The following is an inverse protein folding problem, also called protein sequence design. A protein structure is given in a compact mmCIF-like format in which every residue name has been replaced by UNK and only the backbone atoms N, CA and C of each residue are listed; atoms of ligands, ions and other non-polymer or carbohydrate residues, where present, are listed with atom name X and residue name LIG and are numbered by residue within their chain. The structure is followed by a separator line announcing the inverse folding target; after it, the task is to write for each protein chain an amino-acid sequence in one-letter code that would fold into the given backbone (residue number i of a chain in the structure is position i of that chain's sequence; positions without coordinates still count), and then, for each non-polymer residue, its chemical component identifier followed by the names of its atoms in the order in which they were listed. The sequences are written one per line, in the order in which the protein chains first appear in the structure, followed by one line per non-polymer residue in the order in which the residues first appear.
data_IF_343355880504
#
_entry.id   IF_343355880504
#
_cell.length_a   1.000
_cell.length_b   1.000
_cell.length_c   1.000
_cell.angle_alpha   90.00
_cell.angle_beta   90.00
_cell.angle_gamma   90.00
#
_symmetry.space_group_name_H-M   'P 1'
#
loop_
_entity.id
_entity.type
_entity.pdbx_description
1 polymer ?
#
# COMPACT_ATOMS: atom_id res chain seq x y z
N UNK A 1 21.77 41.76 26.03
CA UNK A 1 21.09 41.29 25.64
C UNK A 1 20.60 39.82 26.21
N UNK A 2 19.28 39.91 27.18
CA UNK A 2 18.43 38.53 27.50
C UNK A 2 19.19 37.18 27.03
N UNK A 3 19.84 36.45 27.93
CA UNK A 3 18.46 35.82 29.13
C UNK A 3 18.24 34.05 28.80
N UNK A 4 18.55 33.36 29.97
CA UNK A 4 18.06 32.21 30.44
C UNK A 4 17.24 31.29 29.53
N UNK A 5 17.14 29.83 29.67
CA UNK A 5 17.27 28.90 30.73
C UNK A 5 16.89 27.38 30.39
N UNK A 6 17.41 27.02 31.30
CA UNK A 6 17.22 25.02 30.70
C UNK A 6 15.88 24.71 30.77
N UNK A 7 15.78 23.91 29.85
CA UNK A 7 14.80 22.77 29.84
C UNK A 7 15.00 21.69 29.83
N UNK A 8 14.22 20.27 30.51
CA UNK A 8 15.28 19.47 30.74
C UNK A 8 15.14 17.85 29.16
N UNK A 9 16.51 17.43 29.90
CA UNK A 9 16.69 15.65 29.21
C UNK A 9 15.43 14.87 30.09
N UNK A 10 13.90 15.10 29.55
CA UNK A 10 13.01 13.97 30.37
C UNK A 10 12.12 13.77 29.27
N UNK A 11 11.95 12.43 28.30
CA UNK A 11 10.95 11.48 27.67
C UNK A 11 9.93 12.27 27.14
N UNK A 12 10.22 12.09 25.58
CA UNK A 12 8.47 11.56 25.15
C UNK A 12 9.57 10.92 23.84
N UNK A 13 8.67 9.90 24.21
CA UNK A 13 9.17 7.99 23.70
C UNK A 13 8.61 9.06 21.84
N UNK A 14 9.38 9.11 21.01
CA UNK A 14 9.00 9.76 19.70
C UNK A 14 8.59 8.14 18.87
N UNK A 15 7.05 7.90 18.75
CA UNK A 15 6.31 7.36 18.30
C UNK A 15 6.30 8.22 16.80
N UNK A 16 7.74 8.39 16.33
CA UNK A 16 8.06 9.00 14.80
C UNK A 16 7.77 7.74 13.66
N UNK A 17 6.60 7.79 12.91
CA UNK A 17 6.81 6.49 11.97
C UNK A 17 7.66 6.79 10.91
N UNK A 18 8.86 5.89 10.78
CA UNK A 18 9.99 5.40 10.56
C UNK A 18 10.22 6.11 8.44
N UNK A 19 8.46 6.35 8.10
CA UNK A 19 9.10 7.42 6.88
C UNK A 19 8.49 8.52 6.69
N UNK A 20 9.43 8.47 6.30
CA UNK A 20 8.95 10.08 5.41
C UNK A 20 8.43 10.23 3.97
N UNK A 21 7.45 9.42 4.11
CA UNK A 21 6.60 9.31 3.06
C UNK A 21 6.38 10.72 2.16
N UNK A 22 7.36 10.88 1.21
CA UNK A 22 7.25 12.06 0.13
C UNK A 22 5.84 11.71 -0.37
N UNK A 23 4.63 12.26 0.20
CA UNK A 23 3.02 12.51 0.29
C UNK A 23 3.20 13.45 -1.31
N UNK A 24 3.83 13.67 -1.94
CA UNK A 24 4.24 14.40 -3.38
C UNK A 24 4.05 13.33 -4.77
N UNK A 25 3.87 12.06 -4.57
CA UNK A 25 3.62 11.22 -5.56
C UNK A 25 2.27 10.92 -5.41
N UNK A 26 1.62 10.94 -4.26
CA UNK A 26 0.57 10.44 -4.33
C UNK A 26 -0.50 11.37 -4.19
N UNK A 27 -0.63 12.24 -3.82
CA UNK A 27 -1.65 13.21 -4.35
C UNK A 27 -1.77 13.52 -5.82
N UNK A 28 -0.87 13.20 -6.74
CA UNK A 28 -0.58 13.45 -8.09
C UNK A 28 -0.84 11.94 -8.81
N UNK A 29 -1.07 10.66 -7.66
CA UNK A 29 -2.18 9.61 -8.81
C UNK A 29 -3.11 9.66 -8.71
N UNK A 30 -3.72 10.16 -7.19
CA UNK A 30 -5.59 10.57 -7.20
C UNK A 30 -5.66 11.39 -7.87
N UNK A 31 -5.31 12.66 -8.36
CA UNK A 31 -5.81 13.44 -9.36
C UNK A 31 -5.78 13.17 -10.57
N UNK A 32 -4.57 12.08 -11.19
CA UNK A 32 -4.37 12.14 -12.66
C UNK A 32 -5.53 10.55 -12.93
N UNK A 33 -6.51 10.00 -11.53
CA UNK A 33 -7.28 9.42 -11.81
C UNK A 33 -9.00 9.48 -11.20
N UNK A 34 -8.87 10.50 -10.94
CA UNK A 34 -10.63 11.56 -10.83
C UNK A 34 -10.78 10.78 -9.83
N UNK A 35 -9.63 10.84 -8.70
CA UNK A 35 -10.28 10.28 -6.98
C UNK A 35 -11.07 11.64 -6.40
N UNK A 36 -11.64 11.62 -5.65
CA UNK A 36 -12.26 12.53 -4.93
C UNK A 36 -11.60 12.92 -3.44
N UNK A 37 -11.10 13.97 -2.86
CA UNK A 37 -10.24 14.16 -1.68
C UNK A 37 -10.89 13.00 -0.32
N UNK A 38 -11.84 12.96 -0.02
CA UNK A 38 -12.62 12.18 0.39
C UNK A 38 -13.12 10.89 0.45
N UNK A 39 -12.15 9.72 0.19
CA UNK A 39 -12.53 8.13 0.16
C UNK A 39 -13.38 7.99 1.19
N UNK A 40 -13.94 7.66 1.21
CA UNK A 40 -15.14 6.83 2.53
C UNK A 40 -14.72 5.24 2.38
N UNK A 41 -14.97 4.72 3.66
CA UNK A 41 -14.63 3.41 4.14
C UNK A 41 -15.46 2.33 2.67
N UNK A 42 -16.37 2.70 2.40
CA UNK A 42 -16.90 1.72 1.16
C UNK A 42 -16.03 2.06 -0.11
N UNK A 43 -15.79 3.24 -0.36
CA UNK A 43 -14.97 3.19 -2.01
C UNK A 43 -13.71 2.23 -1.38
N UNK A 44 -13.00 2.51 -0.33
CA UNK A 44 -11.57 1.67 0.11
C UNK A 44 -12.00 -0.02 0.10
N UNK A 45 -12.72 -0.14 0.36
CA UNK A 45 -14.00 -1.46 0.74
C UNK A 45 -13.84 -1.80 -1.06
N UNK A 46 -14.45 -1.39 -1.85
CA UNK A 46 -14.51 -1.78 -3.26
C UNK A 46 -13.50 -1.91 -4.46
N UNK A 47 -12.40 -0.67 -4.27
CA UNK A 47 -11.08 -0.53 -4.48
C UNK A 47 -10.43 -2.13 -4.04
N UNK A 48 -10.36 -2.28 -2.51
CA UNK A 48 -9.42 -3.61 -2.31
C UNK A 48 -10.30 -5.16 -2.41
N UNK A 49 -11.24 -5.00 -2.69
CA UNK A 49 -12.30 -5.59 -3.39
C UNK A 49 -11.91 -6.25 -5.17
N UNK A 50 -11.59 -5.03 -5.58
CA UNK A 50 -11.52 -5.22 -7.41
C UNK A 50 -9.89 -5.39 -7.35
N UNK A 51 -9.37 -5.05 -6.23
CA UNK A 51 -7.56 -5.97 -6.44
C UNK A 51 -7.98 -7.10 -6.02
N UNK A 52 -8.27 -7.37 -4.92
CA UNK A 52 -8.25 -8.94 -4.92
C UNK A 52 -8.67 -10.03 -5.99
N UNK A 53 -10.46 -9.77 -6.16
CA UNK A 53 -11.15 -10.59 -7.30
C UNK A 53 -11.55 -10.38 -8.67
N UNK A 54 -11.07 -9.21 -8.88
CA UNK A 54 -11.56 -8.59 -10.78
C UNK A 54 -10.12 -8.95 -11.09
N UNK A 55 -9.42 -9.14 -10.84
CA UNK A 55 -7.70 -9.68 -11.20
C UNK A 55 -7.44 -10.43 -11.45
N UNK A 56 -6.69 -10.82 -12.38
CA UNK A 56 -6.73 -12.43 -12.90
C UNK A 56 -5.70 -13.16 -12.28
N UNK A 57 -5.02 -14.54 -11.58
CA UNK A 57 -4.21 -15.14 -10.86
C UNK A 57 -2.66 -15.48 -12.32
N UNK A 58 -3.16 -15.86 -13.77
CA UNK A 58 -2.35 -15.90 -14.50
C UNK A 58 -1.03 -14.90 -14.80
N UNK A 59 0.02 -15.86 -14.71
CA UNK A 59 1.11 -15.38 -14.47
C UNK A 59 1.09 -15.18 -16.63
N UNK A 60 2.06 -14.05 -16.64
CA UNK A 60 2.59 -13.22 -17.89
C UNK A 60 3.88 -14.44 -18.20
N UNK A 61 3.99 -14.73 -19.64
CA UNK A 61 5.40 -15.16 -20.07
C UNK A 61 6.40 -13.82 -20.14
N UNK A 62 5.89 -12.65 -20.37
CA UNK A 62 6.79 -11.37 -20.34
C UNK A 62 6.39 -10.26 -19.17
N UNK A 63 7.03 -9.79 -18.91
CA UNK A 63 6.99 -9.11 -17.42
C UNK A 63 5.88 -7.71 -18.33
N UNK A 64 4.74 -7.28 -17.75
CA UNK A 64 3.64 -6.51 -18.80
C UNK A 64 3.94 -4.69 -17.65
N UNK A 65 4.00 -3.93 -18.39
CA UNK A 65 4.43 -2.50 -17.74
C UNK A 65 2.50 -1.73 -18.35
N UNK A 66 2.78 -0.57 -17.57
CA UNK A 66 1.56 0.09 -17.39
C UNK A 66 0.72 0.28 -18.72
N UNK A 67 1.24 0.58 -19.57
CA UNK A 67 0.75 0.93 -20.52
C UNK A 67 0.48 -0.32 -21.74
N UNK A 68 0.60 -1.97 -21.72
CA UNK A 68 0.36 -3.03 -21.81
C UNK A 68 -1.32 -2.99 -21.68
N UNK A 69 -1.74 -3.53 -22.92
CA UNK A 69 -3.19 -3.67 -23.12
C UNK A 69 -3.41 -5.26 -22.97
N UNK A 70 -2.65 -5.86 -22.17
CA UNK A 70 -2.87 -7.19 -21.70
C UNK A 70 -3.82 -7.92 -21.03
N UNK A 71 -4.93 -7.01 -20.83
CA UNK A 71 -6.01 -7.44 -19.59
C UNK A 71 -5.84 -7.37 -17.77
N UNK A 72 -6.80 -7.20 -17.13
CA UNK A 72 -6.54 -7.50 -15.97
C UNK A 72 -5.87 -8.54 -15.05
N UNK A 73 -4.75 -8.50 -15.10
CA UNK A 73 -3.54 -9.06 -14.52
C UNK A 73 -3.15 -9.08 -12.80
N UNK A 74 -3.05 -9.54 -11.84
CA UNK A 74 -2.48 -9.57 -10.54
C UNK A 74 -0.81 -9.22 -10.79
N UNK A 75 -0.42 -8.57 -11.33
CA UNK A 75 0.98 -8.12 -12.20
C UNK A 75 1.78 -6.91 -12.16
N UNK A 76 2.61 -6.85 -12.08
CA UNK A 76 4.21 -6.12 -12.44
C UNK A 76 4.22 -4.66 -11.37
N UNK A 77 3.74 -3.76 -11.70
CA UNK A 77 3.97 -2.55 -10.53
C UNK A 77 2.38 -2.01 -10.61
N UNK A 78 1.97 -1.62 -11.06
CA UNK A 78 0.58 -0.76 -11.25
C UNK A 78 0.04 -1.25 -10.45
N UNK A 79 -0.67 -3.23 -10.60
CA UNK A 79 -1.17 -3.93 -9.43
C UNK A 79 -0.33 -3.54 -8.23
N UNK A 80 0.71 -3.93 -7.45
CA UNK A 80 1.46 -3.87 -6.54
C UNK A 80 1.33 -2.25 -5.97
N UNK A 81 1.70 -1.70 -6.57
CA UNK A 81 1.64 0.09 -6.54
C UNK A 81 0.13 0.41 -5.84
N UNK A 82 -0.78 -0.42 -6.36
CA UNK A 82 -2.42 -0.02 -6.01
C UNK A 82 -2.57 -0.74 -4.79
N UNK A 83 -1.95 -2.08 -4.48
CA UNK A 83 -2.15 -2.68 -3.04
C UNK A 83 -1.62 -2.04 -2.20
N UNK A 84 0.04 -1.28 -2.32
CA UNK A 84 0.50 -0.43 -1.29
C UNK A 84 -0.09 0.66 -1.12
N UNK A 85 -0.86 1.62 -2.24
CA UNK A 85 -1.63 3.12 -1.74
C UNK A 85 -2.42 2.56 -0.72
N UNK A 86 -3.17 1.70 -1.45
CA UNK A 86 -4.61 2.00 -0.76
C UNK A 86 -4.27 1.10 0.94
N UNK A 87 -3.62 0.09 0.71
CA UNK A 87 -3.19 -0.41 2.31
C UNK A 87 -2.32 0.95 3.02
N UNK A 88 -1.66 1.78 2.81
CA UNK A 88 -1.42 2.69 3.08
C UNK A 88 -2.14 3.94 3.86
N UNK A 89 -3.24 4.25 2.66
CA UNK A 89 -4.53 4.84 3.08
C UNK A 89 -5.23 4.01 3.97
N UNK A 90 -5.86 3.36 4.15
CA UNK A 90 -6.63 2.23 4.91
C UNK A 90 -6.14 2.35 5.90
N UNK A 91 -4.81 2.27 6.34
CA UNK A 91 -3.60 2.46 7.39
C UNK A 91 -3.84 3.79 8.25
N UNK A 92 -3.52 5.03 6.97
CA UNK A 92 -3.66 6.56 7.88
C UNK A 92 -4.72 6.95 7.73
N UNK A 93 -6.08 6.58 7.28
CA UNK A 93 -7.22 6.95 8.13
C UNK A 93 -7.93 5.67 9.29
N UNK A 94 -7.30 4.67 9.53
CA UNK A 94 -7.51 4.10 11.11
C UNK A 94 -8.67 3.34 10.71
N UNK A 95 -8.85 2.46 9.55
CA UNK A 95 -9.55 1.41 9.33
C UNK A 95 -8.43 -0.01 9.28
N UNK A 96 -7.47 0.13 9.23
CA UNK A 96 -6.73 -1.36 9.38
C UNK A 96 -6.31 -1.51 10.80
N UNK A 97 -6.60 -2.32 11.26
CA UNK A 97 -6.33 -3.47 12.12
C UNK A 97 -4.85 -3.55 12.79
N UNK A 98 -4.23 -3.84 13.47
CA UNK A 98 -3.17 -4.53 14.12
C UNK A 98 -2.38 -5.63 13.17
N UNK A 99 -3.33 -6.47 13.07
CA UNK A 99 -2.73 -7.73 11.99
C UNK A 99 -2.81 -7.37 10.96
N UNK A 100 -3.35 -6.40 10.02
CA UNK A 100 -3.21 -5.88 8.41
C UNK A 100 -2.00 -4.72 8.91
N UNK A 101 -1.75 -4.25 9.70
CA UNK A 101 -0.40 -3.83 9.69
C UNK A 101 1.12 -4.57 9.68
N UNK A 102 0.53 -5.59 10.68
CA UNK A 102 1.72 -6.15 10.70
C UNK A 102 2.04 -7.08 9.59
N UNK A 103 0.81 -7.70 9.04
CA UNK A 103 1.03 -8.26 7.31
C UNK A 103 1.88 -7.05 6.04
N UNK A 104 1.48 -6.01 6.23
CA UNK A 104 1.38 -4.52 5.77
C UNK A 104 3.22 -4.29 5.52
N UNK A 105 3.92 -4.42 7.07
CA UNK A 105 5.19 -4.13 7.28
C UNK A 105 6.18 -5.44 6.84
N UNK A 106 5.21 -6.78 6.71
CA UNK A 106 6.28 -8.13 6.53
C UNK A 106 5.79 -7.88 4.60
N UNK A 107 4.66 -7.38 4.15
CA UNK A 107 4.78 -7.44 2.96
C UNK A 107 5.52 -6.23 2.49
N UNK A 108 6.08 -5.11 2.91
CA UNK A 108 6.72 -4.24 2.35
C UNK A 108 8.61 -4.54 2.34
N UNK A 109 8.82 -5.20 3.33
CA UNK A 109 10.35 -5.80 3.77
C UNK A 109 10.60 -6.91 2.15
N UNK A 110 9.23 -7.60 2.04
CA UNK A 110 9.36 -8.79 0.97
C UNK A 110 9.61 -7.96 -0.45
N UNK A 111 8.64 -6.92 -0.55
CA UNK A 111 8.57 -6.17 -1.79
C UNK A 111 10.06 -5.65 -2.19
N UNK A 112 10.78 -5.11 -0.74
CA UNK A 112 11.98 -4.23 -1.15
C UNK A 112 13.33 -5.50 -1.67
N UNK A 113 12.93 -6.37 -0.60
CA UNK A 113 14.14 -7.41 -1.00
C UNK A 113 14.33 -8.16 -2.40
N UNK A 114 12.54 -8.40 -2.70
CA UNK A 114 12.26 -9.86 -3.59
C UNK A 114 12.64 -9.15 -4.98
N UNK A 115 13.07 -8.01 -5.13
CA UNK A 115 13.09 -7.02 -6.53
C UNK A 115 11.81 -7.54 -7.51
N UNK A 116 10.71 -7.89 -6.93
CA UNK A 116 9.21 -7.85 -7.58
C UNK A 116 9.55 -7.21 -9.21
N UNK A 117 9.93 -5.85 -8.86
CA UNK A 117 9.45 -5.04 -10.08
C UNK A 117 10.21 -5.26 -11.65
N UNK A 118 11.32 -5.95 -10.96
CA UNK A 118 12.35 -5.78 -11.77
C UNK A 118 12.03 -7.72 -12.53
N UNK A 119 11.74 -8.34 -11.98
CA UNK A 119 11.67 -9.83 -12.60
C UNK A 119 9.82 -10.29 -12.72
N UNK A 120 9.91 -11.24 -13.21
CA UNK A 120 8.45 -11.94 -13.63
C UNK A 120 8.09 -12.25 -12.32
N UNK A 121 6.60 -11.90 -11.70
CA UNK A 121 5.47 -12.09 -11.23
C UNK A 121 5.47 -13.99 -10.68
N UNK A 122 5.90 -13.90 -9.36
CA UNK A 122 5.65 -15.48 -9.15
C UNK A 122 4.35 -16.23 -8.05
N UNK A 123 3.83 -16.98 -8.29
CA UNK A 123 2.29 -17.33 -7.26
C UNK A 123 2.93 -17.05 -5.59
N UNK A 124 4.30 -17.02 -5.01
CA UNK A 124 3.96 -16.37 -3.76
C UNK A 124 3.92 -14.89 -4.03
N UNK A 125 4.26 -14.20 -4.99
CA UNK A 125 4.25 -12.59 -4.59
C UNK A 125 2.34 -12.32 -4.80
N UNK A 126 1.81 -13.40 -5.32
CA UNK A 126 0.29 -13.20 -5.40
C UNK A 126 0.06 -13.31 -4.05
N UNK A 127 0.10 -14.39 -3.83
CA UNK A 127 -0.61 -15.36 -2.70
C UNK A 127 0.03 -14.25 -1.41
N UNK A 128 0.95 -13.51 -0.91
CA UNK A 128 1.22 -12.56 -0.23
C UNK A 128 0.46 -11.42 -0.33
N UNK A 129 0.61 -10.83 -1.57
CA UNK A 129 -0.46 -9.55 -1.71
C UNK A 129 -1.76 -10.04 -1.43
N UNK A 130 -2.41 -11.05 -1.90
CA UNK A 130 -3.65 -11.33 -1.66
C UNK A 130 -3.51 -11.99 -0.27
N UNK A 131 -3.43 -12.41 0.79
CA UNK A 131 -3.00 -12.16 2.00
C UNK A 131 -3.59 -10.85 2.78
N UNK A 132 -2.57 -9.97 2.70
CA UNK A 132 -2.58 -8.49 2.89
C UNK A 132 -4.20 -7.46 2.67
N UNK A 133 -4.58 -8.15 1.22
CA UNK A 133 -5.95 -7.60 0.52
C UNK A 133 -6.85 -8.45 1.63
N UNK A 134 -6.77 -9.69 1.51
CA UNK A 134 -8.21 -10.44 2.32
C UNK A 134 -7.94 -10.00 3.82
N UNK A 135 -6.88 -9.96 4.48
CA UNK A 135 -6.88 -8.89 5.72
C UNK A 135 -7.27 -7.56 5.45
N UNK A 136 -7.15 -6.57 5.32
CA UNK A 136 -7.67 -5.75 5.00
C UNK A 136 -9.25 -5.29 4.34
N UNK A 137 -9.71 -6.74 3.78
CA UNK A 137 -10.74 -6.46 3.57
C UNK A 137 -12.05 -7.08 4.84
N UNK A 138 -11.34 -8.22 5.67
CA UNK A 138 -12.04 -8.79 6.49
C UNK A 138 -12.13 -7.20 7.69
N UNK A 139 -11.29 -6.19 7.67
CA UNK A 139 -11.17 -5.19 8.67
C UNK A 139 -12.60 -4.59 8.41
N UNK A 140 -13.20 -4.51 7.29
CA UNK A 140 -14.26 -3.66 7.34
C UNK A 140 -16.01 -4.41 7.50
N UNK A 141 -15.59 -5.57 7.88
CA UNK A 141 -16.49 -6.56 8.02
C UNK A 141 -17.33 -6.64 9.65
#
# INVERSE_FOLDING_TARGET
MYRCNNIPQEIVASSTPRFPVEILGFEKFYKLNGISEDMDGTEYLGHLKFLRDECSNEIPVVILHSNTDTGRHKVRNNWFQGVIADTECVILDGYASAKSKELFEKFMVYYDDSGIIDRLTTNEDIERADSLLTSLIDDFD
#
